data_IF_679590829310
#
_entry.id   IF_679590829310
#
_cell.length_a   1.000
_cell.length_b   1.000
_cell.length_c   1.000
_cell.angle_alpha   90.00
_cell.angle_beta   90.00
_cell.angle_gamma   90.00
#
_symmetry.space_group_name_H-M   'P 1'
#
loop_
_entity.id
_entity.type
_entity.pdbx_description
1 polymer ?
#
# COMPACT_ATOMS: atom_id res chain seq x y z
N UNK A 1 -21.00 -18.80 0.09
CA UNK A 1 -20.24 -19.45 -0.93
C UNK A 1 -18.10 -18.78 -0.75
N UNK A 2 -18.17 -17.99 0.28
CA UNK A 2 -17.00 -17.76 0.19
C UNK A 2 -16.31 -17.50 1.77
N UNK A 3 -17.10 -17.13 2.61
CA UNK A 3 -16.96 -17.44 4.05
C UNK A 3 -16.59 -18.65 4.51
N UNK A 4 -16.50 -19.81 4.16
CA UNK A 4 -15.59 -20.96 4.76
C UNK A 4 -14.40 -21.11 4.23
N UNK A 5 -13.50 -20.58 3.47
CA UNK A 5 -12.51 -20.85 3.45
C UNK A 5 -11.17 -19.94 3.94
N UNK A 6 -11.90 -18.91 4.74
CA UNK A 6 -10.92 -18.26 5.62
C UNK A 6 -10.59 -18.96 7.08
N UNK A 7 -10.85 -20.42 7.55
CA UNK A 7 -10.54 -21.03 8.84
C UNK A 7 -9.96 -22.29 8.55
N UNK A 8 -9.08 -22.31 7.88
CA UNK A 8 -7.82 -23.63 7.80
C UNK A 8 -6.78 -23.23 8.41
N UNK A 9 -6.56 -23.97 9.57
CA UNK A 9 -5.17 -23.94 10.71
C UNK A 9 -3.94 -24.56 10.05
N UNK A 10 -4.15 -25.04 8.73
CA UNK A 10 -2.97 -25.43 8.08
C UNK A 10 -2.65 -24.94 7.01
N UNK A 11 -3.58 -23.64 6.92
CA UNK A 11 -2.90 -23.16 5.74
C UNK A 11 -1.49 -22.13 6.28
N UNK A 12 -1.07 -22.09 6.25
CA UNK A 12 0.30 -21.76 6.16
C UNK A 12 0.48 -21.12 4.90
N UNK A 13 -0.17 -21.52 3.92
CA UNK A 13 0.05 -20.62 2.52
C UNK A 13 -0.69 -19.62 2.63
N UNK A 14 0.45 -18.35 3.55
CA UNK A 14 0.68 -17.16 4.52
C UNK A 14 -0.28 -16.11 3.71
N UNK A 15 -0.70 -15.06 4.48
CA UNK A 15 -0.71 -13.92 4.17
C UNK A 15 0.40 -13.58 3.21
N UNK A 16 1.69 -13.66 3.70
CA UNK A 16 2.66 -13.49 3.13
C UNK A 16 2.45 -13.41 1.17
N UNK A 17 1.94 -14.34 0.81
CA UNK A 17 1.48 -14.77 -0.85
C UNK A 17 0.85 -13.69 -1.05
N UNK A 18 -0.09 -13.29 -0.47
CA UNK A 18 -1.27 -12.53 -0.60
C UNK A 18 -0.58 -11.07 -0.30
N UNK A 19 0.17 -10.65 0.40
CA UNK A 19 0.93 -9.68 0.41
C UNK A 19 2.40 -9.40 -0.43
N UNK A 20 2.91 -10.50 -0.83
CA UNK A 20 3.68 -10.37 -2.08
C UNK A 20 3.00 -10.09 -3.17
N UNK A 21 3.45 -9.48 -4.49
CA UNK A 21 3.28 -8.62 -4.98
C UNK A 21 2.62 -7.47 -5.28
N UNK A 22 2.41 -6.91 -3.38
CA UNK A 22 1.73 -5.31 -3.47
C UNK A 22 2.22 -4.32 -4.18
N UNK A 23 2.95 -4.19 -5.01
CA UNK A 23 4.13 -3.55 -6.18
C UNK A 23 3.05 -3.90 -7.69
N UNK A 24 2.73 -4.63 -7.64
CA UNK A 24 1.86 -5.23 -8.79
C UNK A 24 0.36 -4.87 -8.77
N UNK A 25 0.05 -5.27 -7.77
CA UNK A 25 -1.87 -5.51 -7.28
C UNK A 25 -2.05 -3.31 -7.35
N UNK A 26 -1.09 -2.75 -6.30
CA UNK A 26 -1.35 -1.43 -6.13
C UNK A 26 -1.85 -0.58 -8.13
N UNK A 27 -1.11 -0.66 -8.98
CA UNK A 27 -1.87 -0.17 -10.30
C UNK A 27 -2.24 -0.91 -11.02
N UNK A 28 -2.47 -2.71 -10.70
CA UNK A 28 -3.24 -3.36 -11.68
C UNK A 28 -4.60 -3.02 -11.31
N UNK A 29 -5.01 -3.13 -9.42
CA UNK A 29 -6.40 -3.33 -9.02
C UNK A 29 -6.75 -2.39 -8.22
N UNK A 30 -5.91 -1.58 -7.53
CA UNK A 30 -6.29 0.01 -6.71
C UNK A 30 -5.98 0.74 -7.73
N UNK A 31 -5.13 1.48 -8.19
CA UNK A 31 -5.12 2.39 -8.99
C UNK A 31 -6.61 2.84 -9.86
N UNK A 32 -6.90 2.02 -10.86
CA UNK A 32 -8.39 1.96 -11.27
C UNK A 32 -9.25 2.50 -10.72
N UNK A 33 -9.84 1.80 -9.62
CA UNK A 33 -10.79 1.88 -8.65
C UNK A 33 -10.73 3.35 -7.90
N UNK A 34 -9.51 3.40 -7.42
CA UNK A 34 -9.23 4.98 -7.18
C UNK A 34 -9.73 6.51 -8.16
N UNK A 35 -8.88 5.58 -9.60
CA UNK A 35 -9.34 7.20 -10.23
C UNK A 35 -11.01 6.93 -11.09
N UNK A 36 -11.66 5.38 -10.75
CA UNK A 36 -12.84 5.74 -11.00
C UNK A 36 -14.04 6.23 -9.85
N UNK A 37 -13.41 6.34 -8.79
CA UNK A 37 -14.20 6.86 -7.76
C UNK A 37 -13.79 8.75 -7.88
N UNK A 38 -13.18 9.09 -7.87
CA UNK A 38 -12.29 10.74 -8.50
C UNK A 38 -13.31 10.79 -9.57
N UNK A 39 -13.23 10.44 -10.61
CA UNK A 39 -14.02 10.49 -12.07
C UNK A 39 -15.44 10.67 -11.31
N UNK A 40 -15.98 9.80 -10.79
CA UNK A 40 -17.51 9.93 -10.15
C UNK A 40 -17.94 11.04 -9.54
N UNK A 41 -16.62 11.92 -8.63
CA UNK A 41 -16.56 12.87 -7.62
C UNK A 41 -16.69 12.59 -6.29
N UNK A 42 -16.52 10.90 -6.31
CA UNK A 42 -16.18 10.68 -4.62
C UNK A 42 -14.80 10.72 -3.82
N UNK A 43 -14.93 11.16 -2.88
CA UNK A 43 -13.44 10.95 -2.23
C UNK A 43 -13.07 9.61 -2.05
N UNK A 44 -11.88 8.60 -2.47
CA UNK A 44 -11.97 7.10 -2.02
C UNK A 44 -11.17 6.61 -0.82
N UNK A 45 -12.03 6.77 0.69
CA UNK A 45 -11.99 6.73 1.42
C UNK A 45 -11.59 5.41 2.22
N UNK A 46 -12.67 4.55 1.95
CA UNK A 46 -12.00 3.06 2.02
C UNK A 46 -10.83 2.75 0.88
N UNK A 47 -10.64 2.73 -0.35
CA UNK A 47 -10.17 2.34 -1.09
C UNK A 47 -8.43 2.94 -0.99
N UNK A 48 -8.62 4.16 -0.59
CA UNK A 48 -7.16 4.81 -0.08
C UNK A 48 -6.50 4.03 1.54
N UNK A 49 -7.08 3.48 2.35
CA UNK A 49 -6.81 2.49 3.03
C UNK A 49 -6.08 1.00 2.53
N UNK A 50 -6.03 0.91 1.47
CA UNK A 50 -4.79 -0.30 1.29
C UNK A 50 -3.52 -0.11 0.68
N UNK A 51 -3.51 1.01 -0.03
CA UNK A 51 -1.64 1.53 -0.23
C UNK A 51 -1.54 2.51 0.84
N UNK A 52 -2.35 3.15 1.87
CA UNK A 52 -1.54 3.39 3.53
C UNK A 52 -1.53 1.95 4.00
N UNK A 53 -1.96 1.02 4.00
CA UNK A 53 -1.48 -0.37 4.81
C UNK A 53 -0.25 -0.88 4.24
N UNK A 54 -0.29 -0.53 3.04
CA UNK A 54 0.80 -1.09 2.19
C UNK A 54 1.92 -0.28 2.66
N UNK A 55 1.96 1.00 2.62
CA UNK A 55 3.34 1.95 3.10
C UNK A 55 3.40 1.56 4.27
N UNK A 56 2.65 1.51 5.68
CA UNK A 56 3.20 1.07 7.12
C UNK A 56 3.57 -0.40 7.00
N UNK A 57 2.97 -0.87 5.81
CA UNK A 57 3.47 -2.64 6.39
C UNK A 57 4.82 -2.32 5.76
N UNK A 58 5.78 -1.40 4.07
CA UNK A 58 6.81 -1.38 4.15
C UNK A 58 7.93 -0.69 4.91
N UNK A 59 7.17 0.24 5.54
CA UNK A 59 7.72 0.44 6.53
C UNK A 59 8.37 0.00 8.24
N UNK A 60 7.32 -0.77 8.30
CA UNK A 60 7.98 -1.77 9.54
C UNK A 60 9.25 -2.84 8.44
N UNK A 61 8.86 -3.10 7.67
CA UNK A 61 9.66 -3.79 6.72
C UNK A 61 11.10 -3.10 6.40
N UNK A 62 11.73 -1.64 6.10
CA UNK A 62 12.14 -1.05 6.39
C UNK A 62 13.24 -0.91 7.61
N UNK A 63 12.22 -1.26 8.42
CA UNK A 63 12.37 -1.13 10.05
C UNK A 63 13.25 -2.42 10.73
N UNK A 64 13.16 -3.79 9.84
CA UNK A 64 13.41 -4.41 10.36
C UNK A 64 13.03 -5.50 11.52
N UNK A 65 11.72 -4.67 10.99
CA UNK A 65 10.59 -5.37 12.38
C UNK A 65 10.03 -6.36 11.66
N UNK A 66 9.77 -7.10 10.77
CA UNK A 66 9.44 -7.76 9.98
C UNK A 66 9.73 -9.14 10.39
N UNK A 67 8.82 -10.19 11.08
CA UNK A 67 9.67 -11.77 11.34
C UNK A 67 9.95 -12.57 10.06
N UNK A 68 9.78 -11.64 8.96
CA UNK A 68 10.05 -12.63 7.76
C UNK A 68 11.25 -11.91 6.35
N UNK A 69 11.81 -12.16 5.76
CA UNK A 69 12.46 -11.24 4.65
C UNK A 69 10.82 -11.49 3.58
N UNK A 70 10.44 -9.80 3.71
CA UNK A 70 9.46 -9.52 2.13
C UNK A 70 10.23 -9.81 0.86
N UNK A 71 9.80 -10.77 0.11
CA UNK A 71 10.50 -11.06 -1.59
C UNK A 71 9.53 -10.67 -2.19
N UNK A 72 9.54 -9.60 -2.93
CA UNK A 72 8.65 -9.29 -4.29
C UNK A 72 9.72 -9.05 -5.63
N UNK A 73 9.18 -10.31 -6.42
CA UNK A 73 10.05 -10.49 -8.11
C UNK A 73 10.62 -8.31 -8.35
N UNK A 74 9.51 -7.86 -8.67
CA UNK A 74 9.74 -6.56 -8.91
C UNK A 74 9.97 -5.51 -8.18
N UNK A 75 10.28 -5.83 -7.04
CA UNK A 75 10.74 -4.92 -5.42
C UNK A 75 12.16 -4.42 -5.77
N UNK A 76 12.41 -3.69 -6.08
CA UNK A 76 13.59 -2.66 -5.88
C UNK A 76 13.80 -2.20 -4.10
N UNK A 77 13.87 -3.12 -3.72
CA UNK A 77 14.50 -2.84 -2.56
C UNK A 77 15.25 -1.76 -2.05
N UNK A 78 16.48 -1.22 -2.84
CA UNK A 78 17.47 -0.02 -2.68
C UNK A 78 16.19 1.25 -3.02
N UNK A 79 15.44 1.24 -4.08
CA UNK A 79 14.22 2.71 -4.25
C UNK A 79 13.01 2.50 -3.04
N UNK A 80 12.87 1.33 -2.44
CA UNK A 80 12.09 1.50 -1.15
C UNK A 80 12.83 2.02 0.18
N UNK A 81 14.21 1.27 0.16
CA UNK A 81 14.65 2.28 1.52
C UNK A 81 15.12 3.66 1.23
N UNK A 82 15.42 4.17 -0.03
CA UNK A 82 15.65 5.59 -0.56
C UNK A 82 14.35 5.87 -0.22
N UNK A 83 13.27 5.62 -0.56
CA UNK A 83 12.06 6.55 -0.21
C UNK A 83 11.61 6.92 0.79
N UNK A 84 11.99 5.67 1.91
CA UNK A 84 11.62 5.74 3.61
C UNK A 84 12.85 6.68 4.63
N UNK A 85 13.56 6.40 3.62
CA UNK A 85 14.88 7.74 4.18
C UNK A 85 14.58 9.10 3.12
N UNK A 86 13.49 9.31 2.36
CA UNK A 86 13.15 10.93 2.31
C UNK A 86 12.76 11.45 3.61
N UNK A 87 13.09 13.01 3.09
CA UNK A 87 12.54 13.88 4.23
C UNK A 87 11.11 14.26 4.24
N UNK A 88 10.48 13.32 3.32
CA UNK A 88 9.23 13.30 3.02
C UNK A 88 8.84 11.68 2.36
N UNK A 89 8.75 10.88 3.31
CA UNK A 89 8.48 9.75 2.08
C UNK A 89 6.95 9.05 2.02
N UNK A 90 6.18 9.94 2.44
CA UNK A 90 4.53 10.25 1.97
C UNK A 90 4.42 10.34 0.73
N UNK A 91 5.08 11.97 0.72
CA UNK A 91 5.03 12.53 -0.32
C UNK A 91 5.86 11.80 -2.08
N UNK A 92 6.74 10.99 -1.68
CA UNK A 92 7.58 10.28 -2.15
C UNK A 92 7.04 8.99 -3.43
N UNK A 93 6.05 8.59 -1.81
CA UNK A 93 4.89 7.22 -2.07
C UNK A 93 4.20 7.66 -3.11
N UNK A 94 3.22 8.48 -2.44
CA UNK A 94 1.95 9.24 -3.20
C UNK A 94 2.92 9.93 -4.50
N UNK A 95 3.76 10.03 -4.56
CA UNK A 95 3.91 10.82 -6.62
C UNK A 95 4.68 9.72 -7.24
N UNK A 96 4.77 8.52 -6.55
CA UNK A 96 5.06 7.61 -7.62
C UNK A 96 3.81 6.86 -8.63
N UNK A 97 4.48 7.39 -10.22
CA UNK A 97 4.06 7.13 -11.03
C UNK A 97 3.64 5.85 -11.61
N UNK A 98 4.23 4.96 -11.30
CA UNK A 98 4.54 3.74 -11.38
C UNK A 98 3.45 2.93 -10.74
N UNK A 99 2.93 3.27 -9.33
CA UNK A 99 1.41 2.67 -8.69
C UNK A 99 0.79 3.57 -8.59
N UNK A 100 0.66 4.69 -9.07
CA UNK A 100 -0.47 5.38 -8.48
C UNK A 100 -0.72 6.19 -10.21
N UNK A 101 0.06 6.19 -11.74
CA UNK A 101 -0.39 7.19 -12.42
C UNK A 101 -0.39 8.65 -12.30
N UNK A 102 -1.65 8.82 -12.89
CA UNK A 102 -2.02 10.32 -12.87
C UNK A 102 -2.81 10.87 -11.68
N UNK A 103 -3.15 9.76 -10.67
CA UNK A 103 -3.34 10.09 -9.16
C UNK A 103 -2.24 10.18 -8.38
N UNK A 104 -0.85 10.79 -9.17
CA UNK A 104 0.39 11.26 -8.07
C UNK A 104 0.31 12.40 -8.63
N UNK A 105 0.03 13.02 -9.66
CA UNK A 105 -0.16 14.49 -9.44
C UNK A 105 -1.31 15.62 -8.91
N UNK A 106 -1.59 14.66 -7.97
CA UNK A 106 -3.01 15.14 -7.34
C UNK A 106 -2.70 15.65 -6.00
N UNK A 107 -2.74 16.69 -5.28
CA UNK A 107 -2.61 17.19 -3.96
C UNK A 107 -3.59 16.74 -2.94
N UNK A 108 -4.89 16.65 -3.58
CA UNK A 108 -5.98 16.09 -2.91
C UNK A 108 -5.83 14.07 -2.70
N UNK A 109 -5.36 13.89 -3.58
CA UNK A 109 -5.08 11.98 -3.40
C UNK A 109 -3.65 12.46 -2.36
N UNK A 110 -2.99 13.31 -2.19
CA UNK A 110 -1.51 13.02 -1.37
C UNK A 110 -1.67 13.05 -0.06
N UNK A 111 -2.99 14.47 0.23
CA UNK A 111 -3.27 14.65 1.30
C UNK A 111 -4.64 13.42 2.04
N UNK A 112 -5.35 13.10 1.40
CA UNK A 112 -6.06 11.35 1.29
C UNK A 112 -5.10 10.56 2.32
N UNK A 113 -4.02 10.14 1.65
CA UNK A 113 -3.14 9.13 2.03
C UNK A 113 -2.35 9.05 3.20
N UNK A 114 -2.10 10.55 3.29
CA UNK A 114 -1.20 10.89 4.46
C UNK A 114 -2.69 10.91 5.85
N UNK A 115 -3.64 11.22 5.55
CA UNK A 115 -4.86 11.11 6.56
C UNK A 115 -4.62 9.21 6.79
N UNK A 116 -4.99 8.64 5.79
CA UNK A 116 -4.87 7.13 6.21
C UNK A 116 -3.56 6.77 6.55
N UNK A 117 -2.78 6.71 5.74
CA UNK A 117 -1.06 6.72 7.08
C UNK A 117 -1.66 6.68 8.21
N UNK A 118 -1.71 8.20 8.73
CA UNK A 118 -1.79 8.19 9.97
C UNK A 118 -2.48 7.60 11.34
N UNK A 119 -4.26 7.13 10.21
CA UNK A 119 -5.17 6.17 10.61
C UNK A 119 -4.49 5.21 10.91
N UNK A 120 -3.77 4.46 9.82
CA UNK A 120 -3.20 3.35 9.80
C UNK A 120 -2.16 3.01 11.29
N UNK A 121 -1.31 3.76 11.46
CA UNK A 121 -0.38 4.23 12.58
C UNK A 121 -0.67 4.10 13.99
N UNK A 122 -1.99 4.87 13.91
CA UNK A 122 -2.68 4.72 15.64
C UNK A 122 -3.33 3.47 15.35
N UNK A 123 -3.65 2.46 14.52
CA UNK A 123 -4.38 1.42 14.73
C UNK A 123 -3.25 0.34 15.20
N UNK A 124 -1.71 0.22 14.56
CA UNK A 124 -0.70 -0.73 15.05
C UNK A 124 0.30 -0.16 15.97
N UNK A 125 -0.04 1.28 16.73
CA UNK A 125 1.08 1.77 17.50
C UNK A 125 0.33 1.55 18.89
#
# INVERSE_FOLDING_TARGET
MVLKRFTNPYIQDTNQRVAADGFSKIPAMIAPTLRECYQRGARPEATAMLPALFFVFMQQWHLGKLPYVYQDGILDAAAVHAMFDAADPVAVYAGDKALFGDLSERADFVALLREKIATVNTLIG
#
